data_IF_127242579461
#
_entry.id   IF_127242579461
#
_cell.length_a   1.000
_cell.length_b   1.000
_cell.length_c   1.000
_cell.angle_alpha   90.00
_cell.angle_beta   90.00
_cell.angle_gamma   90.00
#
_symmetry.space_group_name_H-M   'P 1'
#
loop_
_entity.id
_entity.type
_entity.pdbx_description
1 polymer ?
#
# COMPACT_ATOMS: atom_id res chain seq x y z
N UNK A 1 -11.72 2.77 -0.58
CA UNK A 1 -10.25 2.27 -0.45
C UNK A 1 -10.10 2.41 -1.58
N UNK A 2 -8.35 2.48 -1.62
CA UNK A 2 -7.58 2.59 -2.71
C UNK A 2 -6.47 1.52 -3.31
N UNK A 3 -6.90 0.94 -4.29
CA UNK A 3 -6.31 -0.24 -4.53
C UNK A 3 -5.22 0.21 -5.24
N UNK A 4 -3.74 -0.06 -4.56
CA UNK A 4 -2.42 -0.04 -5.28
C UNK A 4 -2.23 -0.61 -6.62
N UNK A 5 -1.63 -0.52 -7.54
CA UNK A 5 -0.89 -1.37 -8.69
C UNK A 5 0.33 -1.11 -8.59
N UNK A 6 1.53 -1.44 -8.09
CA UNK A 6 2.78 -1.37 -8.73
C UNK A 6 2.95 -1.92 -10.70
N UNK A 7 3.83 -1.73 -10.50
CA UNK A 7 4.78 -1.84 -11.94
C UNK A 7 5.10 -3.11 -11.87
N UNK A 8 5.60 -3.70 -12.91
CA UNK A 8 6.30 -5.64 -12.56
C UNK A 8 7.40 -5.25 -11.69
N UNK A 9 8.39 -4.55 -11.47
CA UNK A 9 9.39 -4.29 -10.68
C UNK A 9 9.17 -4.80 -9.33
N UNK A 10 7.92 -3.89 -9.22
CA UNK A 10 7.22 -2.81 -7.36
C UNK A 10 6.73 -4.36 -7.23
N UNK A 11 6.39 -4.84 -8.14
CA UNK A 11 5.12 -6.00 -8.02
C UNK A 11 6.14 -7.34 -7.52
N UNK A 12 7.43 -7.41 -8.18
CA UNK A 12 8.26 -8.46 -7.50
C UNK A 12 9.11 -8.56 -6.35
N UNK A 13 8.93 -6.83 -5.80
CA UNK A 13 9.49 -6.63 -4.45
C UNK A 13 8.39 -6.85 -3.70
N UNK A 14 7.38 -6.08 -3.80
CA UNK A 14 6.53 -6.50 -2.71
C UNK A 14 6.38 -8.19 -3.00
N UNK A 15 6.05 -9.13 -3.18
CA UNK A 15 6.28 -10.51 -3.37
C UNK A 15 7.02 -11.10 -2.54
N UNK A 16 8.48 -10.39 -2.86
CA UNK A 16 9.53 -10.93 -2.19
C UNK A 16 9.72 -10.41 -0.65
N UNK A 17 9.40 -9.16 -0.47
CA UNK A 17 9.02 -8.97 1.06
C UNK A 17 7.47 -9.23 1.68
N UNK A 18 6.75 -9.42 1.26
CA UNK A 18 5.78 -10.14 2.19
C UNK A 18 5.71 -11.62 2.70
N UNK A 19 6.79 -12.02 1.38
CA UNK A 19 7.32 -13.85 1.56
C UNK A 19 8.37 -13.74 3.21
N UNK A 20 9.15 -12.68 3.20
CA UNK A 20 9.90 -12.72 4.44
C UNK A 20 9.09 -12.51 5.69
N UNK A 21 7.58 -11.55 5.38
CA UNK A 21 7.02 -10.77 6.29
C UNK A 21 5.57 -11.63 6.91
N UNK A 22 5.87 -12.70 6.38
CA UNK A 22 4.25 -13.95 6.56
C UNK A 22 4.37 -13.74 8.38
N UNK A 23 2.76 -13.91 8.56
CA UNK A 23 2.85 -13.70 9.82
C UNK A 23 2.64 -12.53 10.37
N UNK A 24 3.37 -11.27 9.98
CA UNK A 24 3.66 -10.38 10.51
C UNK A 24 3.17 -9.08 10.02
N UNK A 25 3.05 -7.74 10.44
CA UNK A 25 2.19 -6.99 9.94
C UNK A 25 3.15 -6.16 8.79
N UNK A 26 3.13 -5.73 7.89
CA UNK A 26 3.40 -4.86 6.95
C UNK A 26 2.30 -3.53 7.06
N UNK A 27 3.53 -2.43 7.51
CA UNK A 27 2.86 -1.02 7.86
C UNK A 27 3.16 -0.17 6.13
N UNK A 28 2.12 0.17 6.21
CA UNK A 28 2.11 1.57 5.41
C UNK A 28 1.87 2.90 5.95
N UNK A 29 3.07 3.70 5.19
CA UNK A 29 2.89 5.20 5.88
C UNK A 29 3.02 5.90 4.49
N UNK A 30 1.86 6.91 5.02
CA UNK A 30 1.84 8.06 4.24
C UNK A 30 2.26 9.62 4.63
N UNK A 31 3.40 10.14 4.00
CA UNK A 31 2.96 10.92 4.74
C UNK A 31 4.09 11.88 5.72
N UNK A 32 4.51 10.05 6.32
CA UNK A 32 5.32 10.06 7.70
C UNK A 32 4.63 9.32 8.48
N UNK A 33 3.00 9.35 8.37
CA UNK A 33 1.89 8.92 9.39
C UNK A 33 1.48 7.16 8.86
N UNK A 34 0.89 6.07 9.77
CA UNK A 34 0.84 4.90 9.93
C UNK A 34 -0.44 4.88 9.56
N UNK A 35 -0.65 4.71 8.09
CA UNK A 35 -2.58 4.38 7.86
C UNK A 35 -2.49 2.78 7.86
N UNK A 36 -2.39 1.65 7.56
CA UNK A 36 -2.64 0.62 7.49
C UNK A 36 -1.55 -0.20 8.38
N UNK A 37 -1.73 -1.46 8.81
CA UNK A 37 -0.53 -2.17 9.48
C UNK A 37 -1.46 -3.79 9.02
N UNK A 38 -1.94 -4.46 8.27
CA UNK A 38 -2.23 -5.67 8.18
C UNK A 38 -1.15 -6.67 7.98
N UNK A 39 -1.68 -8.26 8.74
CA UNK A 39 -0.99 -9.32 9.32
C UNK A 39 -0.78 -10.10 7.65
N UNK A 40 0.42 -9.84 6.94
CA UNK A 40 0.76 -10.98 5.68
C UNK A 40 0.29 -12.10 6.00
N UNK A 41 -0.36 -12.92 5.60
CA UNK A 41 -0.91 -14.16 5.45
C UNK A 41 -0.72 -14.80 4.46
N UNK A 42 0.02 -14.40 3.33
CA UNK A 42 0.36 -14.85 2.14
C UNK A 42 0.74 -14.04 1.19
N UNK A 43 2.04 -14.43 0.10
CA UNK A 43 2.48 -13.14 -0.75
C UNK A 43 1.27 -12.15 -1.34
N UNK A 44 1.66 -11.53 -1.36
CA UNK A 44 1.32 -10.05 -2.00
C UNK A 44 1.68 -9.67 -3.46
N UNK A 45 0.66 -9.62 -4.48
CA UNK A 45 0.88 -9.03 -5.60
C UNK A 45 -0.27 -7.78 -5.73
N UNK A 46 -0.53 -7.52 -5.06
CA UNK A 46 -1.43 -6.37 -4.83
C UNK A 46 -1.46 -5.86 -3.66
N UNK A 47 -1.38 -4.48 -3.10
CA UNK A 47 -2.16 -4.13 -1.61
C UNK A 47 -3.30 -3.36 -1.85
N UNK A 48 -4.03 -2.95 -0.90
CA UNK A 48 -5.23 -2.09 -0.67
C UNK A 48 -4.81 -1.02 0.44
N UNK A 49 -4.84 -0.08 0.10
CA UNK A 49 -5.14 0.92 1.42
C UNK A 49 -6.59 0.75 2.17
N UNK A 50 -7.17 0.45 3.02
CA UNK A 50 -8.05 0.64 3.61
C UNK A 50 -8.23 2.18 4.32
N UNK A 51 -8.82 3.18 3.85
CA UNK A 51 -8.64 4.55 3.87
C UNK A 51 -9.37 4.51 5.28
N UNK A 52 -9.27 3.77 6.52
CA UNK A 52 -9.82 3.63 8.07
C UNK A 52 -9.75 5.01 8.39
N UNK A 53 -10.38 6.42 8.44
CA UNK A 53 -10.08 7.67 8.92
C UNK A 53 -9.41 9.17 8.03
N UNK A 54 -9.29 8.43 6.63
CA UNK A 54 -9.83 9.11 5.53
C UNK A 54 -11.27 9.41 5.06
N UNK A 55 -11.38 10.71 4.79
CA UNK A 55 -12.36 11.08 3.98
C UNK A 55 -12.44 10.88 2.05
N UNK A 56 -13.07 10.85 1.56
CA UNK A 56 -13.53 10.37 0.13
C UNK A 56 -12.33 11.78 -0.45
N UNK A 57 -12.72 12.65 -0.05
CA UNK A 57 -11.67 13.74 -0.65
C UNK A 57 -10.08 13.20 -0.23
N UNK A 58 -9.72 13.02 0.66
CA UNK A 58 -8.64 12.57 1.05
C UNK A 58 -8.10 11.65 0.61
N UNK A 59 -8.92 10.45 0.25
CA UNK A 59 -8.94 9.32 -0.80
C UNK A 59 -8.58 9.89 -2.40
N UNK A 60 -8.98 10.71 -2.86
CA UNK A 60 -8.82 11.45 -4.39
C UNK A 60 -7.20 12.01 -4.42
N UNK A 61 -7.40 12.85 -3.16
CA UNK A 61 -6.05 14.03 -3.34
C UNK A 61 -5.00 12.64 -3.27
N UNK A 62 -5.18 11.88 -2.26
CA UNK A 62 -3.66 10.55 -1.89
C UNK A 62 -3.99 10.16 -3.16
N UNK A 63 -4.75 9.56 -3.90
CA UNK A 63 -5.07 9.09 -5.52
C UNK A 63 -4.27 10.20 -6.10
N UNK A 64 -4.92 11.23 -6.30
CA UNK A 64 -3.97 12.19 -7.52
C UNK A 64 -1.95 12.25 -7.43
N UNK A 65 -1.92 12.74 -5.82
CA UNK A 65 -0.56 12.79 -5.56
C UNK A 65 0.25 11.33 -5.95
N UNK A 66 -0.24 10.11 -5.34
CA UNK A 66 0.57 8.58 -6.02
C UNK A 66 0.66 8.34 -7.39
N UNK A 67 -0.30 9.37 -8.23
CA UNK A 67 0.02 8.93 -9.59
C UNK A 67 1.04 9.83 -10.60
N UNK A 68 1.14 11.05 -9.92
CA UNK A 68 1.96 12.14 -9.98
C UNK A 68 2.96 12.23 -9.86
N UNK A 69 3.50 11.19 -8.69
CA UNK A 69 4.53 10.84 -8.19
C UNK A 69 6.01 10.19 -8.79
N UNK A 70 6.10 10.01 -10.22
CA UNK A 70 6.61 9.75 -10.65
C UNK A 70 7.90 10.28 -11.32
N UNK A 71 8.44 10.90 -10.58
CA UNK A 71 9.99 11.21 -11.36
C UNK A 71 11.01 9.96 -11.69
#
# INVERSE_FOLDING_TARGET
ALIIRLDPEGTAKLERLSVQQLSRPIVVVVDGDPTSAPIVQSPLKIFMITANGLTEDEVDDLARRLEHDKD
#
